data_IF_438114969753
#
_entry.id   IF_438114969753
#
_cell.length_a   1.000
_cell.length_b   1.000
_cell.length_c   1.000
_cell.angle_alpha   90.00
_cell.angle_beta   90.00
_cell.angle_gamma   90.00
#
_symmetry.space_group_name_H-M   'P 1'
#
loop_
_entity.id
_entity.type
_entity.pdbx_description
1 polymer ?
#
# COMPACT_ATOMS: atom_id res chain seq x y z
N UNK A 1 24.81 -0.69 -8.98
CA UNK A 1 23.53 -0.93 -7.36
C UNK A 1 24.76 -0.79 -5.87
N UNK A 2 24.15 -0.34 -5.01
CA UNK A 2 24.65 0.32 -3.78
C UNK A 2 23.99 0.00 -2.78
N UNK A 3 24.60 -0.76 -2.17
CA UNK A 3 24.14 -1.85 -0.67
C UNK A 3 23.89 -0.50 0.27
N UNK A 4 23.08 -0.59 1.36
CA UNK A 4 22.91 0.35 2.61
C UNK A 4 23.90 0.96 3.12
N UNK A 5 24.51 1.96 3.53
CA UNK A 5 25.71 2.50 4.10
C UNK A 5 26.87 1.86 3.24
N UNK A 6 27.00 1.45 2.47
CA UNK A 6 28.05 1.69 1.44
C UNK A 6 28.46 3.08 1.03
N UNK A 7 29.62 3.46 1.28
CA UNK A 7 30.18 4.42 0.47
C UNK A 7 30.57 4.53 -0.95
N UNK A 8 30.41 4.86 -1.73
CA UNK A 8 30.28 5.20 -3.31
C UNK A 8 30.75 6.28 -3.50
N UNK A 9 32.20 6.37 -4.44
CA UNK A 9 32.74 7.61 -5.34
C UNK A 9 32.68 7.66 -7.05
N UNK A 10 31.81 8.63 -7.44
CA UNK A 10 32.17 8.95 -8.86
C UNK A 10 32.40 10.08 -9.24
N UNK A 11 33.33 10.53 -9.64
CA UNK A 11 33.95 11.91 -10.33
C UNK A 11 34.09 12.59 -9.02
N UNK A 12 34.74 12.18 -8.18
CA UNK A 12 34.74 13.38 -6.59
C UNK A 12 33.60 13.50 -5.98
N UNK A 13 32.70 12.90 -6.53
CA UNK A 13 31.04 12.95 -5.71
C UNK A 13 30.69 11.45 -4.62
N UNK A 14 31.05 11.88 -3.19
CA UNK A 14 30.90 10.27 -2.62
C UNK A 14 29.54 10.85 -1.73
N UNK A 15 28.82 9.49 -2.34
CA UNK A 15 27.55 8.74 -1.66
C UNK A 15 27.20 7.70 -1.16
N UNK A 16 26.45 7.87 -0.20
CA UNK A 16 25.74 6.19 0.29
C UNK A 16 24.46 6.60 0.40
N UNK A 17 23.64 5.76 1.60
CA UNK A 17 22.29 5.29 1.43
C UNK A 17 21.93 4.89 2.83
N UNK A 18 20.74 5.39 3.29
CA UNK A 18 20.44 4.93 4.37
C UNK A 18 18.76 4.47 4.21
N UNK A 19 18.02 3.88 5.09
CA UNK A 19 16.40 2.75 4.76
C UNK A 19 15.95 4.21 5.17
N UNK A 20 14.86 4.39 4.33
CA UNK A 20 13.62 5.54 4.59
C UNK A 20 12.69 4.97 4.92
N UNK A 21 12.32 3.40 5.22
CA UNK A 21 10.85 2.57 5.52
C UNK A 21 10.23 2.98 4.18
N UNK A 22 9.20 3.67 4.34
CA UNK A 22 7.61 4.03 3.46
C UNK A 22 7.79 2.87 1.92
N UNK A 23 8.17 2.32 1.47
CA UNK A 23 7.95 0.49 0.72
C UNK A 23 9.81 0.16 0.76
N UNK A 24 9.70 -1.09 0.21
CA UNK A 24 10.78 -2.44 0.57
C UNK A 24 12.24 -1.29 -0.63
N UNK A 25 13.40 -1.10 0.23
CA UNK A 25 14.07 -0.78 -0.78
C UNK A 25 14.29 0.86 -0.62
N UNK A 26 13.50 1.64 -0.03
CA UNK A 26 13.68 2.91 -0.12
C UNK A 26 14.74 3.37 0.41
N UNK A 27 15.34 4.71 -0.07
CA UNK A 27 16.55 4.44 0.36
C UNK A 27 16.35 6.47 0.79
N UNK A 28 17.22 6.93 1.79
CA UNK A 28 17.60 8.49 1.83
C UNK A 28 18.78 8.59 1.43
N UNK A 29 19.38 9.40 0.71
CA UNK A 29 20.64 9.40 0.09
C UNK A 29 21.21 10.41 0.44
N UNK A 30 22.83 10.46 1.16
CA UNK A 30 23.06 11.05 1.87
C UNK A 30 24.68 11.47 0.30
N UNK A 31 25.08 13.18 0.32
CA UNK A 31 25.67 13.52 -1.20
C UNK A 31 27.19 14.21 -0.15
N UNK A 32 27.99 13.84 -0.64
CA UNK A 32 29.28 14.48 0.00
C UNK A 32 30.18 15.01 -1.21
N UNK A 33 30.58 16.39 -0.97
CA UNK A 33 30.82 17.19 -2.30
C UNK A 33 31.82 17.96 -1.66
N UNK A 34 33.21 17.81 -1.54
CA UNK A 34 34.41 18.88 -0.93
C UNK A 34 33.67 18.91 0.35
N UNK A 35 33.32 17.54 1.17
CA UNK A 35 32.91 18.09 2.33
C UNK A 35 31.29 18.62 2.76
N UNK A 36 30.55 19.29 1.68
CA UNK A 36 29.84 19.85 1.87
C UNK A 36 28.64 18.60 1.63
N UNK A 37 27.57 18.46 2.55
CA UNK A 37 26.59 17.27 2.95
C UNK A 37 25.32 17.50 2.58
N UNK A 38 24.88 16.60 1.55
CA UNK A 38 23.36 16.62 1.13
C UNK A 38 22.95 15.75 1.52
N UNK A 39 21.79 15.97 2.69
CA UNK A 39 20.72 14.96 2.59
C UNK A 39 19.37 14.71 1.83
N UNK A 40 19.18 13.92 0.97
CA UNK A 40 17.98 13.87 0.21
C UNK A 40 17.05 12.47 0.65
N UNK A 41 15.71 12.72 1.78
CA UNK A 41 15.27 11.71 2.23
C UNK A 41 14.13 10.92 1.03
N UNK A 42 14.08 11.46 0.02
CA UNK A 42 12.81 10.84 -0.75
C UNK A 42 11.72 11.04 -0.21
N UNK A 43 10.76 10.08 0.04
CA UNK A 43 9.27 9.62 0.94
C UNK A 43 10.17 8.60 1.84
N UNK A 44 10.22 9.09 2.90
CA UNK A 44 10.55 8.61 4.21
C UNK A 44 8.80 8.35 5.11
N UNK A 45 9.24 7.16 6.05
CA UNK A 45 8.25 6.84 7.36
C UNK A 45 9.04 6.08 8.31
N UNK A 46 8.73 7.59 9.41
CA UNK A 46 9.23 7.26 10.75
C UNK A 46 9.35 6.10 11.47
N UNK A 47 7.90 5.64 11.85
CA UNK A 47 7.45 4.19 12.15
C UNK A 47 7.64 3.13 11.58
N UNK A 48 7.65 1.96 12.31
CA UNK A 48 7.91 0.69 11.75
C UNK A 48 6.54 0.27 11.53
N UNK A 49 6.36 -0.09 11.17
CA UNK A 49 4.97 -1.15 9.90
C UNK A 49 5.10 -2.99 10.20
N UNK A 50 4.33 -3.72 9.92
CA UNK A 50 4.45 -4.97 9.99
C UNK A 50 5.24 -5.28 9.29
N UNK A 51 6.05 -5.27 8.35
CA UNK A 51 7.36 -5.26 7.59
C UNK A 51 8.58 -4.55 7.41
N UNK A 52 8.12 -3.48 6.95
CA UNK A 52 9.39 -2.56 6.91
C UNK A 52 9.96 -1.87 8.34
N UNK A 53 11.21 -1.66 8.47
CA UNK A 53 12.24 -1.09 9.24
C UNK A 53 11.37 0.64 9.19
N UNK A 54 11.53 1.79 10.39
CA UNK A 54 11.51 2.68 10.25
C UNK A 54 12.64 3.36 9.33
N UNK A 55 12.46 4.83 9.15
CA UNK A 55 13.51 5.42 8.19
C UNK A 55 14.43 5.76 9.74
N UNK A 56 16.32 5.59 8.93
CA UNK A 56 17.31 5.96 9.68
C UNK A 56 17.28 7.45 9.94
N UNK A 57 17.93 7.71 11.20
CA UNK A 57 18.27 9.16 11.63
C UNK A 57 19.85 9.04 11.15
N UNK A 58 20.76 9.87 10.08
CA UNK A 58 21.88 9.69 9.69
C UNK A 58 22.53 9.95 11.23
N UNK A 59 24.01 9.43 11.57
CA UNK A 59 24.75 9.84 12.59
C UNK A 59 25.13 10.73 12.93
N UNK A 60 25.63 12.04 11.46
CA UNK A 60 25.88 13.33 11.48
C UNK A 60 24.91 14.31 11.04
N UNK A 61 24.97 15.64 11.14
CA UNK A 61 24.10 16.18 10.43
C UNK A 61 24.47 16.45 9.18
N UNK A 62 23.83 16.81 8.30
CA UNK A 62 23.76 17.28 6.99
C UNK A 62 23.57 18.70 6.83
N UNK A 63 24.24 19.44 6.15
CA UNK A 63 24.22 20.89 6.01
C UNK A 63 23.00 21.57 4.75
N UNK A 64 22.59 20.70 3.90
CA UNK A 64 21.48 20.65 3.46
C UNK A 64 20.62 19.46 3.75
N UNK A 65 19.61 19.74 4.01
CA UNK A 65 18.23 19.33 3.49
C UNK A 65 17.08 19.04 2.94
N UNK A 66 16.98 18.05 1.91
CA UNK A 66 15.52 18.16 0.78
C UNK A 66 15.10 17.25 1.82
N UNK A 67 13.74 17.26 2.09
CA UNK A 67 12.50 16.78 2.27
C UNK A 67 11.50 16.73 1.85
N UNK A 68 10.82 15.72 1.86
CA UNK A 68 9.28 15.75 1.23
C UNK A 68 8.35 15.91 2.29
N UNK A 69 7.57 16.53 2.27
CA UNK A 69 5.86 17.54 2.83
C UNK A 69 4.91 16.92 2.68
N UNK A 70 4.77 15.73 2.15
CA UNK A 70 3.53 15.13 1.63
C UNK A 70 2.35 14.62 2.87
N UNK A 71 3.04 14.83 4.47
CA UNK A 71 2.03 14.69 5.46
C UNK A 71 2.40 16.27 6.66
N UNK A 72 3.01 16.87 6.37
CA UNK A 72 4.01 17.58 7.45
C UNK A 72 3.30 18.42 8.28
N UNK A 73 1.92 18.48 7.80
CA UNK A 73 0.64 19.16 8.60
C UNK A 73 -0.12 18.38 9.69
N UNK A 74 0.14 17.63 9.20
CA UNK A 74 -0.97 16.21 9.66
C UNK A 74 -0.16 15.26 11.18
N UNK A 75 -1.34 14.82 11.43
CA UNK A 75 -0.75 14.16 12.97
C UNK A 75 -1.68 12.66 12.68
N UNK A 76 -0.31 11.61 12.59
CA UNK A 76 -1.28 10.01 12.02
C UNK A 76 -2.01 9.77 13.52
N UNK A 77 -2.85 8.98 13.42
CA UNK A 77 -3.24 8.57 14.05
C UNK A 77 -2.55 6.77 14.72
N UNK A 78 -2.80 6.56 15.50
CA UNK A 78 -1.36 5.22 16.30
C UNK A 78 -2.17 4.28 15.03
N UNK A 79 -0.90 3.59 14.55
CA UNK A 79 -1.33 2.33 13.40
C UNK A 79 -2.46 1.11 14.13
N UNK A 80 -2.52 1.03 15.35
CA UNK A 80 -3.28 0.05 15.93
C UNK A 80 -4.98 0.37 15.74
N UNK A 81 -4.76 1.51 16.25
CA UNK A 81 -6.59 2.32 15.73
C UNK A 81 -6.59 2.34 14.50
N UNK A 82 -5.22 2.89 13.35
CA UNK A 82 -5.69 2.81 11.88
C UNK A 82 -5.85 1.25 11.41
N UNK A 83 -5.14 -0.11 11.74
CA UNK A 83 -5.49 -1.16 11.64
C UNK A 83 -6.92 -1.33 11.75
N UNK A 84 -7.42 -1.12 12.95
CA UNK A 84 -8.38 -1.49 13.29
C UNK A 84 -9.61 -1.04 12.76
N UNK A 85 -9.79 0.68 12.31
CA UNK A 85 -10.52 1.23 11.70
C UNK A 85 -10.27 0.68 10.25
N UNK A 86 -9.51 0.46 9.88
CA UNK A 86 -9.59 -0.72 8.70
C UNK A 86 -10.21 -2.52 8.42
N UNK A 87 -9.61 -3.00 9.51
CA UNK A 87 -10.17 -3.88 9.28
C UNK A 87 -12.31 -4.07 9.83
N UNK A 88 -12.49 -3.06 10.72
CA UNK A 88 -14.03 -2.49 11.04
C UNK A 88 -14.72 -2.58 9.94
N UNK A 89 -14.11 -1.53 8.95
CA UNK A 89 -14.99 -1.09 7.82
C UNK A 89 -15.13 -2.18 6.62
N UNK A 90 -14.09 -3.47 6.91
CA UNK A 90 -13.72 -4.23 5.82
C UNK A 90 -14.95 -5.68 6.06
N UNK A 91 -14.71 -5.48 7.34
CA UNK A 91 -15.25 -7.02 8.43
C UNK A 91 -16.95 -6.34 8.29
N UNK A 92 -18.11 -5.18 8.33
CA UNK A 92 -18.88 -4.87 8.17
C UNK A 92 -19.73 -4.92 6.93
N UNK A 93 -18.72 -4.17 6.25
CA UNK A 93 -19.34 -4.38 4.87
C UNK A 93 -19.33 -5.75 4.03
N UNK A 94 -18.48 -6.71 4.45
CA UNK A 94 -18.42 -8.20 3.83
C UNK A 94 -19.71 -8.83 4.97
N UNK A 95 -19.39 -8.62 5.99
CA UNK A 95 -21.14 -8.81 6.93
C UNK A 95 -22.33 -8.89 6.51
N UNK A 96 -22.74 -7.46 6.05
CA UNK A 96 -23.01 -7.25 5.46
C UNK A 96 -23.99 -7.76 3.82
N UNK A 97 -23.31 -8.25 3.42
CA UNK A 97 -23.15 -8.87 1.87
C UNK A 97 -22.88 -7.83 0.95
N UNK A 98 -22.05 -7.16 1.51
CA UNK A 98 -21.21 -6.08 0.35
C UNK A 98 -20.11 -6.63 0.01
N UNK A 99 -19.51 -5.48 -0.91
CA UNK A 99 -17.99 -6.00 -1.44
C UNK A 99 -17.28 -4.58 -0.99
N UNK A 100 -16.19 -5.14 -1.16
CA UNK A 100 -14.82 -3.71 -0.53
C UNK A 100 -13.69 -4.00 -1.57
N UNK A 101 -13.58 -2.67 -2.23
CA UNK A 101 -12.78 -2.74 -3.22
C UNK A 101 -11.52 -1.51 -2.64
N UNK A 102 -10.16 -1.90 -2.58
CA UNK A 102 -9.02 -1.58 -2.20
C UNK A 102 -8.46 -1.08 -3.57
N UNK A 103 -8.31 -0.16 -3.55
CA UNK A 103 -7.43 0.74 -4.98
C UNK A 103 -6.05 1.26 -4.24
N UNK A 104 -4.67 0.05 -5.60
CA UNK A 104 -3.71 0.10 -4.85
C UNK A 104 -2.68 -0.74 -5.78
N UNK A 105 -1.69 0.11 -5.19
CA UNK A 105 -0.62 -0.30 -6.32
C UNK A 105 0.28 -1.60 -6.09
N UNK A 106 0.62 -1.87 -6.81
CA UNK A 106 1.01 -3.63 -6.87
C UNK A 106 2.54 -3.68 -5.72
N UNK A 107 3.62 -2.93 -5.55
CA UNK A 107 3.91 -2.46 -4.67
C UNK A 107 4.35 -1.56 -4.15
N UNK A 108 4.44 -1.62 -2.62
CA UNK A 108 4.08 -0.49 -1.62
C UNK A 108 3.61 -1.20 -0.69
N UNK A 109 2.88 -0.28 0.00
CA UNK A 109 1.42 -0.10 0.84
C UNK A 109 0.51 -1.45 0.56
N UNK A 110 0.24 -2.19 -0.33
CA UNK A 110 -0.75 -3.27 -0.83
C UNK A 110 -0.10 -4.53 0.09
N UNK A 111 1.67 -4.37 -0.06
CA UNK A 111 2.09 -5.63 1.26
C UNK A 111 0.92 -5.30 2.66
N UNK A 112 1.39 -4.35 3.13
CA UNK A 112 1.40 -4.23 4.63
C UNK A 112 -0.39 -4.59 4.84
N UNK A 113 -1.29 -4.51 3.75
CA UNK A 113 -2.48 -4.25 4.04
C UNK A 113 -2.90 -5.58 3.69
N UNK A 114 -2.42 -6.39 2.78
CA UNK A 114 -2.43 -8.13 2.70
C UNK A 114 -2.00 -8.50 4.18
N UNK A 115 -0.88 -8.56 4.62
CA UNK A 115 -0.24 -8.92 5.96
C UNK A 115 -1.40 -8.39 6.92
N UNK A 116 -2.14 -7.08 7.27
CA UNK A 116 -3.44 -7.13 8.08
C UNK A 116 -4.42 -7.99 7.93
N UNK A 117 -5.21 -8.01 5.99
CA UNK A 117 -6.21 -8.70 5.72
C UNK A 117 -5.72 -10.49 6.30
N UNK A 118 -4.91 -11.31 5.73
CA UNK A 118 -4.47 -12.35 6.31
C UNK A 118 -4.26 -12.68 7.48
N UNK A 119 -3.77 -12.17 8.64
CA UNK A 119 -3.78 -12.30 9.76
C UNK A 119 -5.49 -11.92 10.45
N UNK A 120 -5.88 -11.07 9.71
CA UNK A 120 -7.21 -10.95 10.49
C UNK A 120 -8.24 -12.00 10.13
N UNK A 121 -8.37 -12.79 8.77
CA UNK A 121 -9.08 -13.48 8.50
C UNK A 121 -8.71 -14.90 9.39
N UNK A 122 -7.13 -14.98 9.19
CA UNK A 122 -7.29 -16.03 10.27
C UNK A 122 -7.52 -15.94 11.92
N UNK A 123 -7.89 -14.88 12.22
CA UNK A 123 -8.37 -15.09 13.59
C UNK A 123 -10.17 -14.71 13.46
N UNK A 124 -10.18 -14.95 12.37
CA UNK A 124 -11.89 -14.47 12.16
C UNK A 124 -12.78 -15.54 10.88
N UNK A 125 -13.16 -17.46 12.04
CA UNK A 125 -13.18 -18.38 11.34
C UNK A 125 -14.24 -18.45 10.18
N UNK A 126 -15.65 -17.09 11.23
CA UNK A 126 -16.50 -16.67 10.11
C UNK A 126 -16.78 -15.91 9.31
N UNK A 127 -15.04 -15.64 8.64
CA UNK A 127 -14.82 -14.80 7.12
C UNK A 127 -14.24 -15.92 6.67
N UNK A 128 -14.22 -17.01 7.14
CA UNK A 128 -13.43 -18.09 5.78
C UNK A 128 -13.73 -18.35 4.71
N UNK A 129 -15.33 -17.84 4.43
CA UNK A 129 -15.72 -18.48 2.63
C UNK A 129 -15.98 -16.93 2.25
N UNK A 130 -15.41 -15.99 2.83
CA UNK A 130 -15.53 -14.62 2.32
C UNK A 130 -14.07 -14.33 1.19
N UNK A 131 -14.00 -14.63 -0.16
CA UNK A 131 -12.81 -14.43 -0.79
C UNK A 131 -11.99 -13.08 -0.82
N UNK A 132 -10.75 -12.82 -0.43
CA UNK A 132 -9.79 -11.81 -0.70
C UNK A 132 -9.63 -12.06 -1.75
N UNK A 133 -9.09 -10.77 -2.85
CA UNK A 133 -7.95 -11.01 -3.65
C UNK A 133 -7.47 -9.93 -4.07
N UNK A 134 -6.38 -10.68 -4.71
CA UNK A 134 -5.38 -9.23 -4.80
C UNK A 134 -4.87 -9.22 -6.09
N UNK A 135 -5.62 -8.46 -6.76
CA UNK A 135 -5.62 -7.96 -8.79
C UNK A 135 -4.51 -7.49 -8.77
N UNK A 136 -3.54 -7.85 -9.78
CA UNK A 136 -2.86 -7.06 -10.18
C UNK A 136 -2.08 -8.00 -11.45
N UNK A 137 -1.90 -7.79 -12.54
CA UNK A 137 -0.91 -8.73 -13.62
C UNK A 137 0.42 -8.30 -12.88
N UNK A 138 1.07 -7.37 -12.07
CA UNK A 138 2.46 -7.90 -11.12
C UNK A 138 2.17 -8.53 -10.26
N UNK A 139 1.40 -8.89 -9.60
CA UNK A 139 0.92 -9.54 -8.14
C UNK A 139 2.09 -10.53 -7.84
N UNK A 140 2.45 -11.55 -8.45
CA UNK A 140 3.24 -12.60 -8.53
C UNK A 140 4.87 -12.03 -8.31
N UNK A 141 5.40 -11.00 -9.59
CA UNK A 141 6.49 -10.90 -9.36
C UNK A 141 6.69 -9.73 -8.13
N UNK A 142 5.74 -8.83 -8.05
CA UNK A 142 5.99 -7.85 -6.36
C UNK A 142 6.09 -9.06 -5.40
N UNK A 143 5.53 -10.38 -5.24
CA UNK A 143 5.40 -10.91 -3.96
C UNK A 143 6.95 -12.01 -4.20
N UNK A 144 7.57 -11.88 -5.59
CA UNK A 144 8.74 -13.12 -5.10
C UNK A 144 9.66 -11.67 -4.88
N UNK A 145 9.93 -10.15 -5.45
CA UNK A 145 10.79 -9.23 -4.87
C UNK A 145 10.84 -9.29 -3.67
N UNK A 146 9.36 -9.28 -2.74
CA UNK A 146 9.73 -9.09 -1.02
C UNK A 146 10.38 -10.33 -0.81
N UNK A 147 9.59 -11.72 -1.36
CA UNK A 147 10.33 -12.62 -0.41
C UNK A 147 12.21 -13.00 -0.95
N UNK A 148 12.77 -11.98 -2.04
CA UNK A 148 14.26 -12.14 -2.32
C UNK A 148 14.43 -10.93 -1.29
N UNK A 149 14.21 -10.03 -1.00
CA UNK A 149 15.10 -8.95 -0.14
C UNK A 149 14.08 -9.17 1.43
N UNK A 150 13.66 -10.39 1.75
CA UNK A 150 13.66 -9.51 3.31
C UNK A 150 14.66 -9.94 4.19
N UNK A 151 15.71 -10.06 3.84
CA UNK A 151 16.83 -9.30 4.99
C UNK A 151 16.63 -7.76 5.04
N UNK A 152 16.01 -7.17 4.22
CA UNK A 152 15.95 -5.78 3.99
C UNK A 152 14.90 -5.63 4.87
N UNK A 153 13.63 -6.20 5.78
CA UNK A 153 12.37 -6.21 6.32
C UNK A 153 13.14 -5.90 7.72
N UNK A 154 11.90 -5.97 8.22
CA UNK A 154 12.10 -5.93 9.70
C UNK A 154 12.55 -6.44 10.71
N UNK A 155 12.79 -6.91 11.60
CA UNK A 155 13.08 -8.20 12.67
C UNK A 155 12.22 -8.95 12.83
N UNK A 156 10.77 -8.35 13.03
CA UNK A 156 9.19 -9.53 13.16
C UNK A 156 9.48 -10.48 11.74
N UNK A 157 9.50 -9.89 10.85
CA UNK A 157 9.34 -10.78 9.64
C UNK A 157 10.61 -11.81 9.16
N UNK A 158 11.71 -11.17 9.87
CA UNK A 158 12.67 -11.78 9.48
C UNK A 158 12.87 -13.07 10.23
N UNK A 159 12.41 -13.08 11.60
CA UNK A 159 12.19 -14.29 12.56
C UNK A 159 11.15 -14.95 12.03
N UNK A 160 10.05 -14.53 11.59
CA UNK A 160 8.77 -15.06 10.98
C UNK A 160 9.43 -16.16 9.90
N UNK A 161 9.89 -15.78 9.36
CA UNK A 161 10.33 -16.54 7.88
C UNK A 161 11.05 -17.61 7.92
N UNK A 162 12.33 -17.92 9.03
CA UNK A 162 12.37 -19.28 9.42
C UNK A 162 11.20 -19.83 9.85
N UNK A 163 10.44 -19.87 9.92
CA UNK A 163 9.23 -21.27 10.33
C UNK A 163 8.15 -20.87 8.91
N UNK A 164 7.88 -19.93 8.34
CA UNK A 164 6.63 -19.70 7.62
C UNK A 164 6.87 -18.48 6.85
N UNK A 165 6.41 -18.23 5.67
CA UNK A 165 6.74 -17.65 4.68
C UNK A 165 5.74 -16.56 5.39
N UNK A 166 5.74 -15.14 5.17
CA UNK A 166 4.51 -14.36 5.70
C UNK A 166 3.53 -13.57 4.49
N UNK A 167 4.61 -14.00 3.25
CA UNK A 167 4.05 -13.70 1.71
C UNK A 167 3.30 -14.52 1.05
N UNK A 168 3.38 -15.39 1.89
CA UNK A 168 2.45 -17.13 1.29
C UNK A 168 1.17 -16.62 2.21
N UNK A 169 -0.03 -15.70 1.55
CA UNK A 169 -1.09 -15.04 2.27
C UNK A 169 -1.54 -16.99 1.87
N UNK A 170 -2.19 -17.19 3.29
CA UNK A 170 -3.36 -18.39 3.15
C UNK A 170 -4.47 -17.92 3.01
N UNK A 171 -5.47 -16.88 2.86
CA UNK A 171 -7.09 -16.18 3.00
C UNK A 171 -6.98 -15.47 1.46
N UNK A 172 -5.78 -15.09 0.64
CA UNK A 172 -5.81 -14.04 -0.45
C UNK A 172 -5.24 -14.70 -1.85
N UNK A 173 -6.04 -14.50 -2.98
CA UNK A 173 -6.36 -15.83 -3.77
C UNK A 173 -5.54 -14.08 -4.94
N UNK A 174 -4.71 -14.71 -6.02
CA UNK A 174 -4.03 -13.95 -7.05
C UNK A 174 -5.23 -13.60 -7.85
N UNK A 175 -6.19 -12.54 -8.18
CA UNK A 175 -7.00 -12.86 -9.78
C UNK A 175 -6.05 -11.82 -10.85
N UNK A 176 -6.02 -12.27 -11.89
CA UNK A 176 -5.36 -11.92 -13.03
C UNK A 176 -6.30 -10.89 -13.92
N UNK A 177 -7.39 -11.02 -14.13
CA UNK A 177 -7.98 -9.48 -14.56
C UNK A 177 -9.61 -10.22 -14.32
N UNK A 178 -10.71 -9.06 -14.67
CA UNK A 178 -12.07 -9.18 -14.48
C UNK A 178 -12.24 -10.40 -15.32
N UNK A 179 -12.52 -10.81 -16.30
CA UNK A 179 -13.08 -11.79 -16.90
C UNK A 179 -12.60 -13.70 -15.94
N UNK A 180 -11.65 -13.38 -14.89
CA UNK A 180 -11.51 -14.65 -14.10
C UNK A 180 -12.34 -14.39 -12.62
N UNK A 181 -13.24 -13.10 -12.11
CA UNK A 181 -13.76 -13.36 -11.26
C UNK A 181 -15.43 -13.27 -11.63
N UNK A 182 -15.43 -14.07 -10.75
CA UNK A 182 -16.73 -14.33 -10.43
C UNK A 182 -16.90 -13.67 -9.22
N UNK A 183 -17.92 -12.96 -9.62
CA UNK A 183 -18.56 -11.40 -8.62
C UNK A 183 -20.17 -11.71 -7.97
N UNK A 184 -19.63 -13.49 -7.00
CA UNK A 184 -21.24 -13.97 -6.05
C UNK A 184 -20.34 -13.61 -4.92
N UNK A 185 -21.80 -12.92 -4.31
CA UNK A 185 -21.57 -12.41 -2.83
C UNK A 185 -20.94 -11.60 -2.42
N UNK A 186 -20.46 -11.30 -1.19
CA UNK A 186 -19.59 -10.48 -0.93
C UNK A 186 -18.13 -11.08 -0.94
N UNK A 187 -17.14 -10.30 -1.57
CA UNK A 187 -15.42 -10.32 -1.42
C UNK A 187 -14.61 -8.69 -1.27
N UNK A 188 -13.49 -9.12 -0.51
CA UNK A 188 -12.58 -7.95 -0.76
C UNK A 188 -11.91 -8.20 -1.81
N UNK A 189 -11.52 -7.03 -2.90
CA UNK A 189 -10.45 -6.73 -4.10
C UNK A 189 -10.18 -6.07 -3.50
N UNK A 190 -8.32 -6.26 -3.48
CA UNK A 190 -7.21 -4.99 -3.83
C UNK A 190 -6.90 -5.00 -5.06
N UNK A 191 -7.33 -3.82 -6.02
CA UNK A 191 -7.07 -3.76 -7.60
C UNK A 191 -6.00 -2.44 -7.87
N UNK A 192 -5.34 -2.62 -8.77
CA UNK A 192 -4.39 -1.27 -9.56
C UNK A 192 -5.47 -0.68 -10.63
N UNK A 193 -4.82 0.17 -11.17
CA UNK A 193 -4.24 1.27 -9.73
C UNK A 193 -5.45 2.10 -8.88
N UNK A 194 -4.49 2.70 -8.05
CA UNK A 194 -4.68 3.24 -6.71
C UNK A 194 -5.78 4.42 -7.05
N UNK A 195 -5.49 5.81 -8.42
CA UNK A 195 -5.93 6.74 -8.56
C UNK A 195 -7.32 6.24 -9.20
N UNK A 196 -8.03 5.73 -9.45
CA UNK A 196 -9.41 4.80 -10.02
C UNK A 196 -9.50 5.60 -11.53
N UNK A 197 -8.36 5.79 -12.14
CA UNK A 197 -8.03 6.71 -13.37
C UNK A 197 -8.30 5.29 -14.84
N UNK A 198 -8.07 3.92 -14.82
CA UNK A 198 -7.95 2.96 -15.83
C UNK A 198 -8.26 1.67 -14.97
N UNK A 199 -7.92 0.85 -16.08
CA UNK A 199 -7.45 -0.88 -15.19
C UNK A 199 -8.33 -1.34 -14.47
N UNK A 200 -8.13 -2.43 -13.92
CA UNK A 200 -9.19 -3.34 -12.88
C UNK A 200 -10.09 -2.67 -12.00
N UNK A 201 -9.01 -1.36 -10.90
CA UNK A 201 -9.61 -0.90 -9.89
C UNK A 201 -10.76 0.09 -10.56
N UNK A 202 -10.68 0.89 -11.49
CA UNK A 202 -11.90 1.26 -11.81
C UNK A 202 -13.15 0.43 -12.63
N UNK A 203 -12.96 -0.51 -13.70
CA UNK A 203 -13.82 -1.23 -13.84
C UNK A 203 -14.53 -1.77 -12.85
N UNK A 204 -13.84 -2.14 -11.58
CA UNK A 204 -14.74 -2.42 -10.28
C UNK A 204 -15.40 -1.82 -9.47
N UNK A 205 -14.69 -0.25 -9.87
CA UNK A 205 -15.53 0.56 -8.84
C UNK A 205 -16.65 1.28 -9.90
N UNK A 206 -16.76 1.57 -11.14
CA UNK A 206 -17.97 1.60 -12.01
C UNK A 206 -19.15 0.45 -11.67
N UNK A 207 -18.80 -0.62 -11.56
CA UNK A 207 -19.47 -2.21 -11.46
C UNK A 207 -20.62 -1.75 -10.20
N UNK A 208 -19.45 -1.41 -9.25
CA UNK A 208 -19.41 -1.45 -7.58
C UNK A 208 -20.58 -0.11 -6.97
N UNK A 209 -19.94 1.21 -7.80
CA UNK A 209 -20.56 1.93 -6.69
C UNK A 209 -22.09 2.45 -6.74
N UNK A 210 -22.73 2.25 -7.38
CA UNK A 210 -24.18 2.26 -6.89
C UNK A 210 -24.84 1.36 -5.61
N UNK A 211 -24.62 0.63 -5.81
CA UNK A 211 -25.01 -0.41 -4.30
C UNK A 211 -24.27 0.11 -3.13
N UNK A 212 -25.07 0.50 -2.07
CA UNK A 212 -24.74 1.02 -0.65
C UNK A 212 -24.10 -0.01 -0.07
N UNK A 213 -24.04 -0.99 -0.11
CA UNK A 213 -23.85 -2.36 0.60
C UNK A 213 -22.06 -2.37 0.32
N UNK A 214 -21.62 -2.05 -0.62
CA UNK A 214 -20.37 -1.87 -1.22
C UNK A 214 -19.49 -0.80 -0.31
N UNK A 215 -18.18 -0.77 -0.67
CA UNK A 215 -17.58 0.10 0.05
C UNK A 215 -16.02 0.09 -0.47
N UNK A 216 -15.67 1.37 -0.82
CA UNK A 216 -14.18 2.10 -1.81
C UNK A 216 -13.45 2.33 -0.39
N UNK A 217 -11.92 1.60 0.22
CA UNK A 217 -11.47 1.99 0.94
C UNK A 217 -10.18 2.83 0.50
N UNK A 218 -9.87 3.86 0.18
CA UNK A 218 -8.51 4.73 -0.41
C UNK A 218 -7.54 4.16 1.03
N UNK A 219 -6.49 4.00 0.87
CA UNK A 219 -5.32 3.57 1.74
C UNK A 219 -4.35 4.27 1.86
N UNK A 220 -4.63 5.52 0.87
CA UNK A 220 -2.97 6.21 0.93
C UNK A 220 -3.27 7.76 0.12
N UNK A 221 -1.94 8.38 -0.24
CA UNK A 221 -1.96 9.19 -0.57
C UNK A 221 -2.37 9.45 -2.53
N UNK A 222 -3.81 10.23 -2.45
CA UNK A 222 -4.35 10.50 -3.85
C UNK A 222 -3.89 11.65 -4.30
N UNK A 223 -3.60 11.95 -5.69
CA UNK A 223 -2.98 12.61 -6.08
C UNK A 223 -4.52 14.04 -6.81
N UNK A 224 -4.65 14.69 -6.75
CA UNK A 224 -5.19 16.17 -7.60
C UNK A 224 -5.54 15.75 -8.43
N UNK A 225 -7.07 16.04 -8.92
CA UNK A 225 -7.25 15.27 -10.70
C UNK A 225 -7.79 13.94 -11.02
N UNK A 226 -7.71 13.30 -10.13
CA UNK A 226 -7.63 11.17 -10.20
C UNK A 226 -9.59 11.57 -9.26
N UNK A 227 -9.59 10.23 -9.94
CA UNK A 227 -11.17 10.17 -9.25
C UNK A 227 -11.36 9.90 -7.98
N UNK A 228 -10.41 8.84 -7.57
CA UNK A 228 -9.70 8.35 -6.27
C UNK A 228 -10.10 9.89 -4.92
N UNK A 229 -9.24 10.96 -5.55
CA UNK A 229 -9.15 12.17 -5.38
C UNK A 229 -11.03 12.74 -5.14
N UNK A 230 -11.45 12.79 -6.03
CA UNK A 230 -13.03 12.94 -6.20
C UNK A 230 -13.74 12.83 -5.40
N UNK A 231 -13.93 10.96 -4.98
CA UNK A 231 -14.65 10.67 -4.25
C UNK A 231 -14.52 10.25 -2.94
N UNK A 232 -13.45 11.05 -2.36
CA UNK A 232 -12.99 11.31 -1.16
C UNK A 232 -13.79 12.40 -0.60
N UNK A 233 -14.82 13.17 -1.51
CA UNK A 233 -15.46 14.38 -1.17
C UNK A 233 -16.76 14.23 -1.13
N UNK A 234 -16.70 12.78 -1.06
CA UNK A 234 -18.40 12.69 -1.22
C UNK A 234 -19.38 12.95 -2.07
N UNK A 235 -19.08 13.02 -3.13
CA UNK A 235 -19.88 13.43 -4.22
C UNK A 235 -21.44 13.02 -4.53
N UNK A 236 -22.26 13.37 -4.37
CA UNK A 236 -24.00 12.85 -4.96
C UNK A 236 -23.75 12.15 -6.32
N UNK A 237 -22.54 12.01 -7.42
CA UNK A 237 -22.62 11.22 -8.81
C UNK A 237 -21.64 11.60 -9.16
N UNK A 238 -21.26 10.49 -10.29
CA UNK A 238 -19.46 9.87 -10.65
C UNK A 238 -20.04 9.99 -12.22
N UNK A 239 -19.06 10.24 -12.81
CA UNK A 239 -18.70 9.91 -14.23
C UNK A 239 -18.24 8.50 -14.44
N UNK A 240 -18.57 7.20 -15.17
CA UNK A 240 -18.28 6.15 -15.38
C UNK A 240 -17.20 6.49 -16.57
N UNK A 241 -16.53 5.34 -17.26
CA UNK A 241 -15.56 5.11 -18.11
C UNK A 241 -16.34 5.64 -19.22
N UNK A 242 -17.63 4.86 -19.45
CA UNK A 242 -18.64 5.74 -20.25
C UNK A 242 -19.12 6.89 -20.56
N UNK A 243 -18.75 7.47 -20.05
CA UNK A 243 -19.20 9.06 -19.89
C UNK A 243 -20.32 9.03 -19.17
N UNK A 244 -21.51 7.77 -18.47
CA UNK A 244 -22.35 7.84 -17.81
C UNK A 244 -22.14 8.91 -16.99
N UNK A 245 -23.11 9.42 -15.95
CA UNK A 245 -22.99 9.35 -14.70
C UNK A 245 -24.34 9.08 -14.04
N UNK A 246 -24.00 8.66 -12.63
CA UNK A 246 -23.93 7.48 -11.87
C UNK A 246 -24.42 7.82 -9.93
N UNK A 247 -25.32 7.68 -9.71
CA UNK A 247 -24.85 8.21 -8.30
C UNK A 247 -24.07 7.28 -7.12
N UNK A 248 -23.52 7.74 -6.85
CA UNK A 248 -22.14 7.18 -5.72
C UNK A 248 -22.96 6.47 -4.79
N UNK A 249 -23.24 5.64 -4.51
CA UNK A 249 -23.64 5.28 -3.46
C UNK A 249 -23.37 4.15 -2.46
N UNK A 250 -21.84 4.01 -2.98
CA UNK A 250 -20.98 2.66 -1.98
C UNK A 250 -20.29 3.45 -0.94
N UNK A 251 -19.94 3.07 -0.03
CA UNK A 251 -19.48 3.96 0.75
C UNK A 251 -17.69 3.90 0.97
#
# INVERSE_FOLDING_TARGET
VIDFHQTVEVNGIRFWCYTAGHVLGAAMFMVDIAGLRVLYTGDYSREEDRHLRAAETPQFSPDICIIESTYGVQLHQPRTVREKRFTDVVHSTVASGGRVLIPAFALGRAQELLLILDEYWSAHPELHNIPIYYASPLAKRCMAVYQTYINAMNERIRSQFEGSNPFDFKHISPLKSIENFEDVGPSVVMASPSGLQSGLSRQLFDIWCQDKKNACIIPGYVVEGTLAKTIINEPKDVTLMNGLTVPLNMQ
#
